data_IF_354743830843
#
_entry.id   IF_354743830843
#
_cell.length_a   1.000
_cell.length_b   1.000
_cell.length_c   1.000
_cell.angle_alpha   90.00
_cell.angle_beta   90.00
_cell.angle_gamma   90.00
#
_symmetry.space_group_name_H-M   'P 1'
#
loop_
_entity.id
_entity.type
_entity.pdbx_description
1 polymer ?
#
# COMPACT_ATOMS: atom_id res chain seq x y z
N UNK A 1 44.22 -21.12 -8.11
CA UNK A 1 42.62 -20.77 -8.25
C UNK A 1 42.67 -19.13 -9.42
N UNK A 2 42.48 -19.47 -10.81
CA UNK A 2 43.10 -18.37 -11.88
C UNK A 2 41.62 -17.27 -11.59
N UNK A 3 42.41 -15.98 -11.52
CA UNK A 3 41.85 -14.84 -11.11
C UNK A 3 40.37 -14.50 -11.63
N UNK A 4 40.24 -15.32 -13.44
CA UNK A 4 39.19 -15.74 -14.18
C UNK A 4 38.19 -16.21 -13.21
N UNK A 5 38.19 -17.34 -12.88
CA UNK A 5 37.69 -18.69 -12.05
C UNK A 5 36.64 -17.49 -10.58
N UNK A 6 37.70 -16.62 -10.01
CA UNK A 6 36.90 -16.06 -8.94
C UNK A 6 35.70 -14.86 -8.86
N UNK A 7 36.25 -14.23 -10.72
CA UNK A 7 35.12 -13.24 -11.07
C UNK A 7 33.76 -13.95 -11.14
N UNK A 8 33.75 -15.06 -11.85
CA UNK A 8 32.55 -15.99 -12.53
C UNK A 8 31.84 -16.17 -10.92
N UNK A 9 32.83 -17.02 -10.44
CA UNK A 9 32.07 -17.17 -8.80
C UNK A 9 31.65 -15.54 -8.05
N UNK A 10 32.23 -14.64 -7.78
CA UNK A 10 31.44 -13.42 -7.22
C UNK A 10 30.22 -13.00 -8.18
N UNK A 11 29.91 -13.20 -9.64
CA UNK A 11 28.96 -12.87 -10.19
C UNK A 11 28.06 -13.89 -10.31
N UNK A 12 28.09 -14.64 -10.13
CA UNK A 12 26.88 -16.03 -9.73
C UNK A 12 26.46 -15.73 -8.26
N UNK A 13 27.16 -15.09 -7.49
CA UNK A 13 26.85 -15.10 -5.92
C UNK A 13 26.01 -13.90 -5.72
N UNK A 14 26.37 -12.87 -6.45
CA UNK A 14 25.83 -11.41 -6.41
C UNK A 14 24.33 -11.68 -7.37
N UNK A 15 24.50 -12.38 -7.96
CA UNK A 15 22.97 -13.19 -9.35
C UNK A 15 21.98 -13.63 -8.00
N UNK A 16 22.43 -14.59 -7.72
CA UNK A 16 22.05 -15.58 -6.62
C UNK A 16 21.73 -14.96 -5.12
N UNK A 17 22.25 -13.73 -5.01
CA UNK A 17 21.59 -12.60 -3.77
C UNK A 17 20.52 -11.57 -4.50
N UNK A 18 20.25 -11.17 -5.90
CA UNK A 18 19.39 -10.84 -6.59
C UNK A 18 17.71 -10.62 -6.43
N UNK A 19 18.19 -12.42 -6.01
CA UNK A 19 16.51 -13.40 -5.79
C UNK A 19 16.08 -12.78 -4.76
N UNK A 20 16.20 -11.27 -4.24
CA UNK A 20 15.20 -10.72 -2.89
C UNK A 20 13.80 -10.88 -3.47
N UNK A 21 13.02 -11.65 -3.01
CA UNK A 21 11.51 -11.55 -3.07
C UNK A 21 10.88 -10.42 -3.13
N UNK A 22 10.47 -9.45 -4.46
CA UNK A 22 9.42 -8.41 -4.16
C UNK A 22 8.03 -8.79 -3.59
N UNK A 23 7.73 -8.86 -2.08
CA UNK A 23 6.70 -9.45 -1.04
C UNK A 23 5.31 -7.96 -1.70
N UNK A 24 4.74 -8.23 -2.35
CA UNK A 24 3.66 -7.66 -2.73
C UNK A 24 2.42 -8.03 -2.14
N UNK A 25 1.75 -7.19 -0.98
CA UNK A 25 0.53 -7.34 -0.69
C UNK A 25 -0.35 -6.73 -1.69
N UNK A 26 -1.39 -7.92 -2.66
CA UNK A 26 -2.07 -7.69 -3.56
C UNK A 26 -3.54 -6.87 -2.70
N UNK A 27 -4.42 -5.87 -3.34
CA UNK A 27 -5.72 -5.62 -3.16
C UNK A 27 -6.12 -6.68 -4.03
N UNK A 28 -7.06 -7.36 -3.65
CA UNK A 28 -8.34 -7.93 -4.32
C UNK A 28 -9.74 -7.53 -4.90
N UNK A 29 -10.18 -6.35 -3.98
CA UNK A 29 -11.34 -5.23 -3.74
C UNK A 29 -11.07 -4.72 -4.85
N UNK A 30 -12.27 -3.60 -4.88
CA UNK A 30 -12.56 -2.67 -5.90
C UNK A 30 -11.10 -1.61 -5.61
N UNK A 31 -10.47 -0.71 -6.14
CA UNK A 31 -9.69 0.42 -5.57
C UNK A 31 -10.25 1.37 -5.69
N UNK A 32 -11.66 1.41 -5.58
CA UNK A 32 -12.53 2.57 -5.37
C UNK A 32 -13.66 2.74 -5.30
N UNK A 33 -14.01 2.93 -3.66
CA UNK A 33 -15.25 3.04 -3.44
C UNK A 33 -15.75 4.34 -3.69
N UNK A 34 -16.88 4.37 -4.15
CA UNK A 34 -18.00 5.53 -4.11
C UNK A 34 -19.37 5.37 -3.32
N UNK A 35 -19.39 6.38 -2.42
CA UNK A 35 -20.95 6.41 -1.53
C UNK A 35 -21.32 7.38 -1.56
N UNK A 36 -22.75 7.70 -1.50
CA UNK A 36 -23.25 9.11 -1.25
C UNK A 36 -24.41 8.76 -0.10
N UNK A 37 -24.12 9.08 1.19
CA UNK A 37 -24.75 8.96 2.22
C UNK A 37 -25.52 10.68 2.51
N UNK A 38 -26.78 9.81 3.25
CA UNK A 38 -27.46 10.75 3.78
C UNK A 38 -27.24 11.01 5.45
N UNK A 39 -27.58 11.79 5.70
CA UNK A 39 -27.84 12.44 7.63
C UNK A 39 -28.01 11.49 7.97
N UNK A 40 -27.17 10.58 8.94
CA UNK A 40 -27.72 9.79 10.36
C UNK A 40 -26.97 8.25 9.42
N UNK A 41 -27.02 8.40 8.08
CA UNK A 41 -26.30 6.72 7.52
C UNK A 41 -25.27 6.42 7.64
N UNK A 42 -25.08 5.10 8.06
CA UNK A 42 -23.68 3.98 7.81
C UNK A 42 -23.45 3.02 7.31
N UNK A 43 -22.34 2.65 6.86
CA UNK A 43 -21.98 1.79 5.59
C UNK A 43 -21.16 0.80 6.19
N UNK A 44 -20.80 -0.33 6.20
CA UNK A 44 -18.92 -1.05 6.10
C UNK A 44 -18.84 -1.90 4.89
N UNK A 45 -17.75 -1.25 4.47
CA UNK A 45 -17.13 -1.41 3.27
C UNK A 45 -15.75 -2.51 3.58
N UNK A 46 -15.45 -3.14 2.48
CA UNK A 46 -14.51 -4.41 3.03
C UNK A 46 -13.31 -4.05 1.67
N UNK A 47 -12.22 -3.88 2.20
CA UNK A 47 -11.00 -3.93 1.33
C UNK A 47 -10.37 -5.35 1.65
N UNK A 48 -10.24 -5.63 0.47
CA UNK A 48 -9.73 -7.47 0.53
C UNK A 48 -8.42 -7.47 0.19
N UNK A 49 -7.55 -7.68 0.78
CA UNK A 49 -5.96 -8.14 0.82
C UNK A 49 -5.29 -9.27 0.70
N UNK A 50 -4.56 -9.83 -0.26
CA UNK A 50 -3.96 -11.41 -0.51
C UNK A 50 -2.29 -11.28 -0.53
N UNK A 51 -2.31 -12.11 0.52
CA UNK A 51 -0.46 -11.97 0.36
C UNK A 51 -0.28 -12.92 -0.20
N UNK A 52 0.91 -13.05 -1.55
CA UNK A 52 1.04 -14.01 -2.38
C UNK A 52 2.40 -14.82 -1.72
N UNK A 53 2.83 -14.36 -1.14
CA UNK A 53 4.52 -14.69 -0.79
C UNK A 53 4.45 -16.09 0.61
N UNK A 54 5.49 -16.81 0.36
CA UNK A 54 5.68 -17.58 1.69
C UNK A 54 5.69 -17.43 2.51
N UNK A 55 6.23 -16.27 2.88
CA UNK A 55 6.49 -15.27 4.50
C UNK A 55 5.20 -14.30 4.87
N UNK A 56 4.96 -14.32 6.14
CA UNK A 56 4.03 -13.22 6.40
C UNK A 56 4.28 -11.97 6.17
N UNK A 57 3.38 -10.98 5.43
CA UNK A 57 4.06 -9.78 5.56
C UNK A 57 3.11 -8.64 6.31
N UNK A 58 3.80 -7.52 7.18
CA UNK A 58 2.97 -6.34 7.94
C UNK A 58 2.54 -5.25 6.63
N UNK A 59 1.46 -5.29 6.71
CA UNK A 59 0.50 -4.02 5.72
C UNK A 59 0.04 -2.78 6.80
N UNK A 60 1.15 -1.54 6.49
CA UNK A 60 0.96 -0.43 7.53
C UNK A 60 -1.03 -0.07 6.83
N UNK A 61 -1.87 0.37 7.46
CA UNK A 61 -3.11 1.19 6.79
C UNK A 61 -3.23 2.50 6.79
N UNK A 62 -2.39 3.85 6.21
CA UNK A 62 -3.00 4.75 6.94
C UNK A 62 -4.52 5.59 5.99
N UNK A 63 -4.89 6.51 6.70
CA UNK A 63 -6.05 7.28 5.77
C UNK A 63 -5.09 8.55 5.76
N UNK A 64 -5.72 9.53 4.98
CA UNK A 64 -5.12 10.76 4.35
C UNK A 64 -6.28 11.56 3.47
N UNK A 65 -6.22 12.61 3.61
CA UNK A 65 -6.80 13.81 2.65
C UNK A 65 -6.23 13.40 1.58
N UNK A 66 -7.04 13.75 0.09
CA UNK A 66 -6.75 13.68 -1.05
C UNK A 66 -7.25 14.91 -1.72
N UNK A 67 -6.69 15.50 -2.36
CA UNK A 67 -6.94 17.11 -3.12
C UNK A 67 -6.24 16.54 -4.83
N UNK A 68 -6.64 17.27 -5.70
CA UNK A 68 -6.04 16.97 -6.98
C UNK A 68 -6.42 18.83 -6.98
N UNK A 69 -5.31 19.60 -8.07
CA UNK A 69 -5.54 21.14 -8.90
C UNK A 69 -5.59 21.09 -9.80
N UNK A 70 -5.96 21.96 -10.60
CA UNK A 70 -6.30 22.62 -12.26
C UNK A 70 -4.99 21.83 -12.91
N UNK A 71 -3.32 21.71 -12.38
CA UNK A 71 -2.56 21.56 -13.23
C UNK A 71 -2.28 20.35 -12.99
N UNK A 72 -3.30 19.38 -12.09
CA UNK A 72 -3.04 17.94 -12.40
C UNK A 72 -2.73 17.18 -10.72
N UNK A 73 -1.71 17.96 -10.14
CA UNK A 73 -0.63 17.75 -8.96
C UNK A 73 -2.17 17.21 -7.95
N UNK A 74 -1.06 16.24 -7.21
CA UNK A 74 -2.01 15.19 -6.44
C UNK A 74 -1.53 15.89 -5.02
N UNK A 75 -1.95 16.12 -3.83
CA UNK A 75 -1.91 16.30 -2.79
C UNK A 75 -2.12 15.61 -1.28
N UNK A 76 -1.33 15.02 -1.20
CA UNK A 76 -2.12 14.09 0.26
C UNK A 76 -1.38 14.76 1.68
N UNK A 77 -2.55 15.14 2.39
CA UNK A 77 -2.14 15.24 3.65
C UNK A 77 -2.92 14.89 5.01
N UNK A 78 -2.77 15.39 6.09
CA UNK A 78 -2.73 15.10 7.16
C UNK A 78 -4.74 14.60 7.07
N UNK A 79 -5.44 13.44 7.79
CA UNK A 79 -6.70 13.58 7.86
C UNK A 79 -7.21 14.66 8.49
N UNK A 80 -8.37 15.18 8.16
CA UNK A 80 -8.91 16.15 8.94
C UNK A 80 -8.58 17.61 8.47
N UNK A 81 -7.65 17.82 7.78
CA UNK A 81 -6.51 19.03 7.75
C UNK A 81 -7.27 19.95 6.50
N UNK A 82 -8.01 19.45 5.42
CA UNK A 82 -8.49 20.25 4.12
C UNK A 82 -9.88 20.53 4.61
N UNK A 83 -10.73 21.79 4.64
CA UNK A 83 -11.80 22.21 4.96
C UNK A 83 -12.90 21.14 4.35
N UNK A 84 -12.37 20.60 3.21
CA UNK A 84 -13.86 19.36 2.94
C UNK A 84 -13.32 17.85 3.20
N UNK A 85 -12.50 17.66 4.15
CA UNK A 85 -12.30 16.60 4.70
C UNK A 85 -13.40 15.88 5.07
N UNK A 86 -13.80 14.60 5.14
CA UNK A 86 -14.81 13.71 5.23
C UNK A 86 -14.03 13.03 5.96
N UNK A 87 -12.57 12.94 7.04
CA UNK A 87 -11.87 11.79 7.40
C UNK A 87 -12.34 11.37 8.94
N UNK A 88 -12.82 12.14 9.50
CA UNK A 88 -13.50 11.83 10.88
C UNK A 88 -14.60 10.86 10.49
N UNK A 89 -15.28 10.79 9.30
CA UNK A 89 -16.43 9.80 8.66
C UNK A 89 -15.94 8.36 8.54
N UNK A 90 -14.96 8.42 8.30
CA UNK A 90 -14.09 7.02 8.05
C UNK A 90 -13.33 6.26 9.39
N UNK A 91 -13.64 5.22 9.69
CA UNK A 91 -13.47 4.53 10.80
C UNK A 91 -12.32 3.21 10.66
N UNK A 92 -11.29 3.38 10.52
CA UNK A 92 -10.74 1.78 10.41
C UNK A 92 -10.64 1.41 11.79
N UNK A 93 -10.94 0.02 10.99
CA UNK A 93 -10.99 -0.78 12.87
C UNK A 93 -9.06 -1.69 13.28
N UNK A 94 -8.15 -0.81 12.40
CA UNK A 94 -6.99 -1.31 12.76
C UNK A 94 -6.10 -0.76 11.64
N UNK A 95 -4.94 -0.24 12.35
CA UNK A 95 -3.54 0.89 11.63
C UNK A 95 -2.78 -0.30 11.15
N UNK A 96 -2.58 -1.49 11.59
CA UNK A 96 -1.78 -2.60 10.68
C UNK A 96 -2.66 -4.05 10.69
N UNK A 97 -1.71 -5.14 9.53
CA UNK A 97 -2.27 -6.18 9.07
C UNK A 97 -0.65 -7.05 9.86
N UNK A 98 -0.87 -8.19 9.91
CA UNK A 98 0.02 -9.11 9.43
C UNK A 98 -0.36 -10.52 8.97
#
# INVERSE_FOLDING_TARGET
MTQTLRRYFILMLTLFLSISSAGYAIIRSNMLHKEQLKSGMQFDEKITLFNNQSVPVEIEIKQADYRCNAAGENFFSQPGTEPLSNAEWIKLPCNSIT
#
